data_IF_994152640704
#
_entry.id   IF_994152640704
#
_cell.length_a   1.000
_cell.length_b   1.000
_cell.length_c   1.000
_cell.angle_alpha   90.00
_cell.angle_beta   90.00
_cell.angle_gamma   90.00
#
_symmetry.space_group_name_H-M   'P 1'
#
loop_
_entity.id
_entity.type
_entity.pdbx_description
1 polymer ?
#
# COMPACT_ATOMS: atom_id res chain seq x y z
N UNK A 1 -19.62 -26.94 -24.54
CA UNK A 1 -18.19 -26.70 -25.14
C UNK A 1 -17.59 -25.29 -24.51
N UNK A 2 -16.69 -25.03 -23.96
CA UNK A 2 -16.29 -24.84 -22.54
C UNK A 2 -15.94 -23.20 -22.30
N UNK A 3 -15.87 -21.99 -21.56
CA UNK A 3 -14.70 -22.89 -20.28
C UNK A 3 -15.38 -21.33 -18.81
N UNK A 4 -15.08 -22.21 -18.01
CA UNK A 4 -15.47 -20.90 -16.90
C UNK A 4 -13.82 -20.93 -16.43
N UNK A 5 -13.22 -19.67 -16.21
CA UNK A 5 -12.36 -19.19 -15.10
C UNK A 5 -12.90 -18.31 -14.01
N UNK A 6 -12.76 -19.15 -13.16
CA UNK A 6 -12.97 -18.96 -11.59
C UNK A 6 -11.77 -17.66 -11.43
N UNK A 7 -12.23 -16.60 -11.09
CA UNK A 7 -11.45 -16.05 -10.66
C UNK A 7 -11.62 -15.86 -8.45
N UNK A 8 -10.09 -16.61 -8.53
CA UNK A 8 -9.98 -17.00 -7.15
C UNK A 8 -9.96 -16.16 -6.33
N UNK A 9 -10.84 -15.73 -5.52
CA UNK A 9 -10.88 -14.90 -4.36
C UNK A 9 -9.79 -15.26 -3.73
N UNK A 10 -8.73 -14.47 -3.53
CA UNK A 10 -7.88 -14.61 -2.62
C UNK A 10 -8.37 -13.65 -1.23
N UNK A 11 -8.38 -13.54 -0.04
CA UNK A 11 -8.68 -13.35 0.78
C UNK A 11 -9.14 -11.38 0.78
N UNK A 12 -9.59 -11.09 0.88
CA UNK A 12 -10.58 -10.15 0.74
C UNK A 12 -9.98 -9.34 2.14
N UNK A 13 -8.70 -8.60 1.92
CA UNK A 13 -7.90 -7.90 2.84
C UNK A 13 -8.57 -6.87 3.17
N UNK A 14 -9.13 -6.45 4.21
CA UNK A 14 -10.37 -4.83 3.88
C UNK A 14 -9.15 -3.78 4.43
N UNK A 15 -9.02 -2.84 3.83
CA UNK A 15 -8.27 -1.94 3.91
C UNK A 15 -7.66 -1.47 5.34
N UNK A 16 -7.80 -1.74 6.57
CA UNK A 16 -7.65 -1.63 8.41
C UNK A 16 -7.32 -2.99 8.50
N UNK A 17 -7.65 -4.05 7.62
CA UNK A 17 -7.11 -5.31 8.39
C UNK A 17 -5.52 -5.34 8.99
N UNK A 18 -5.24 -6.18 10.06
CA UNK A 18 -3.95 -6.17 9.71
C UNK A 18 -2.79 -6.53 8.70
N UNK A 19 -2.11 -5.79 8.73
CA UNK A 19 -0.78 -6.01 7.87
C UNK A 19 -1.15 -4.98 6.77
N UNK A 20 -2.58 -4.23 6.52
CA UNK A 20 -2.44 -3.33 5.70
C UNK A 20 -2.13 -2.21 5.98
N UNK A 21 -1.95 -1.27 4.76
CA UNK A 21 -0.74 0.02 4.93
C UNK A 21 -1.72 1.03 4.16
N UNK A 22 -2.05 1.94 4.74
CA UNK A 22 -2.86 3.40 4.47
C UNK A 22 -2.04 4.38 4.59
N UNK A 23 -1.71 5.37 3.42
CA UNK A 23 -0.40 6.60 3.20
C UNK A 23 -1.80 7.42 3.01
N UNK A 24 -1.70 9.07 2.97
CA UNK A 24 -1.84 9.80 2.02
C UNK A 24 -0.71 10.74 1.84
N UNK A 25 -1.03 11.36 0.68
CA UNK A 25 -0.43 12.41 -0.14
C UNK A 25 -1.07 13.28 -0.86
N UNK A 26 -0.39 14.72 -1.43
CA UNK A 26 -1.18 15.43 -1.92
C UNK A 26 -0.12 15.42 -2.96
N UNK A 27 -0.80 16.15 -4.33
CA UNK A 27 -0.32 16.03 -5.87
C UNK A 27 -0.65 17.39 -6.25
N UNK A 28 0.37 17.86 -6.29
CA UNK A 28 0.51 19.42 -6.76
C UNK A 28 0.09 19.55 -8.29
N UNK A 29 -1.44 20.02 -8.05
CA UNK A 29 -1.90 21.15 -9.55
C UNK A 29 -1.16 22.12 -10.05
N UNK A 30 -1.41 22.58 -10.98
CA UNK A 30 -0.81 23.38 -12.26
C UNK A 30 -1.19 25.19 -11.70
N UNK A 31 -3.01 25.24 -11.05
CA UNK A 31 -3.41 26.07 -10.43
C UNK A 31 -2.80 26.56 -8.99
N UNK A 32 -1.45 26.29 -8.36
CA UNK A 32 -1.40 26.08 -7.23
C UNK A 32 -1.97 25.55 -5.91
N UNK A 33 -2.94 24.45 -6.24
CA UNK A 33 -3.40 23.70 -4.89
C UNK A 33 -2.66 22.81 -5.69
N UNK A 34 -3.40 21.92 -4.27
CA UNK A 34 -3.17 20.11 -4.34
C UNK A 34 -4.42 19.00 -4.22
N UNK A 35 -4.12 18.09 -4.82
CA UNK A 35 -5.74 17.17 -4.34
C UNK A 35 -4.91 16.08 -3.54
N UNK A 36 -5.38 15.73 -2.33
CA UNK A 36 -5.09 14.25 -1.41
C UNK A 36 -5.43 13.59 -2.05
N UNK A 37 -4.51 12.59 -2.12
CA UNK A 37 -5.25 10.77 -2.79
C UNK A 37 -4.46 10.04 -1.17
N UNK A 38 -5.43 9.18 -1.22
CA UNK A 38 -5.52 7.91 -0.21
C UNK A 38 -4.90 7.24 -1.02
N UNK A 39 -3.53 6.36 -0.19
CA UNK A 39 -2.97 5.47 -0.83
C UNK A 39 -3.53 4.22 0.16
N UNK A 40 -3.98 3.02 -0.60
CA UNK A 40 -4.00 1.53 0.02
C UNK A 40 -3.03 0.67 -0.25
N UNK A 41 -2.25 -0.43 0.57
CA UNK A 41 -1.51 -1.52 0.20
C UNK A 41 -0.42 -0.90 -1.28
N UNK A 42 -0.13 -0.01 -1.26
CA UNK A 42 0.65 0.84 -2.58
C UNK A 42 -0.07 0.92 -3.69
N UNK A 43 -1.38 0.91 -3.79
CA UNK A 43 -2.27 1.40 -4.96
C UNK A 43 -3.05 3.08 -4.46
N UNK A 44 -2.68 3.67 -5.02
CA UNK A 44 -3.32 5.39 -5.43
C UNK A 44 -4.81 5.14 -5.54
N UNK A 45 -5.63 5.58 -4.65
CA UNK A 45 -7.27 5.46 -4.67
C UNK A 45 -7.74 6.56 -5.68
N UNK A 46 -6.84 7.83 -6.08
CA UNK A 46 -7.52 8.75 -6.90
C UNK A 46 -7.74 9.89 -5.68
N UNK A 47 -7.70 11.46 -6.36
CA UNK A 47 -8.15 12.39 -5.85
C UNK A 47 -10.16 12.28 -4.94
N UNK A 48 -9.34 11.95 -3.38
CA UNK A 48 -10.23 12.41 -2.32
C UNK A 48 -10.53 13.66 -1.75
N UNK A 49 -9.74 14.45 -1.67
CA UNK A 49 -10.15 15.97 -2.08
C UNK A 49 -9.37 16.64 -3.06
N UNK A 50 -9.76 17.68 -2.75
CA UNK A 50 -9.58 18.81 -4.20
C UNK A 50 -9.06 20.11 -3.35
N UNK A 51 -8.03 20.71 -4.37
CA UNK A 51 -8.17 23.08 -3.73
C UNK A 51 -7.38 22.71 -2.51
N UNK A 52 -6.51 21.78 -2.30
CA UNK A 52 -6.06 21.83 -1.08
C UNK A 52 -4.76 23.18 -1.14
N UNK A 53 -4.95 24.23 -0.36
CA UNK A 53 -3.82 25.00 -0.06
C UNK A 53 -2.41 24.57 0.39
N UNK A 54 -1.84 24.43 -0.38
CA UNK A 54 -0.25 23.58 0.37
C UNK A 54 1.12 24.64 0.17
N UNK A 55 0.79 25.72 -0.58
CA UNK A 55 1.73 26.65 -0.73
C UNK A 55 1.95 28.01 0.78
N UNK A 56 0.80 28.06 1.04
CA UNK A 56 0.55 29.28 2.32
C UNK A 56 1.13 28.28 3.78
N UNK A 57 0.89 27.52 4.10
CA UNK A 57 1.41 26.94 5.38
C UNK A 57 1.60 25.42 4.82
N UNK A 58 2.53 24.86 6.32
CA UNK A 58 2.93 23.48 6.02
C UNK A 58 1.64 22.24 6.05
N UNK A 59 1.38 21.26 5.32
CA UNK A 59 0.26 19.73 5.61
C UNK A 59 1.02 19.41 7.12
N UNK A 60 0.03 18.68 7.40
CA UNK A 60 0.52 17.38 8.67
C UNK A 60 -0.51 16.47 8.12
N UNK A 61 -0.18 15.22 8.19
CA UNK A 61 -0.59 14.23 8.31
C UNK A 61 -1.59 13.96 9.61
N UNK A 62 -2.91 13.53 9.86
CA UNK A 62 -3.43 13.19 10.54
C UNK A 62 -4.10 11.88 10.52
N UNK A 63 -3.92 11.31 12.22
CA UNK A 63 -4.74 9.63 12.46
C UNK A 63 -5.68 9.59 13.39
N UNK A 64 -6.73 9.60 13.04
CA UNK A 64 -7.90 9.19 14.06
C UNK A 64 -7.56 7.57 14.61
N UNK A 65 -7.97 6.74 15.21
CA UNK A 65 -7.43 5.39 15.34
C UNK A 65 -8.38 5.19 16.32
N UNK A 66 -9.95 4.43 15.54
CA UNK A 66 -11.04 3.52 16.52
C UNK A 66 -11.56 2.70 15.88
N UNK A 67 -12.74 2.11 16.71
CA UNK A 67 -13.43 1.04 15.66
C UNK A 67 -12.40 -0.23 15.75
N UNK A 68 -12.68 -1.18 14.93
CA UNK A 68 -11.43 -2.45 14.88
C UNK A 68 -10.17 -1.96 14.89
N UNK A 69 -9.60 -1.15 14.52
CA UNK A 69 -7.80 -0.64 14.46
C UNK A 69 -7.44 -0.30 15.83
N UNK A 70 -6.95 -0.85 16.48
CA UNK A 70 -6.18 -0.28 17.59
C UNK A 70 -5.03 -0.10 17.80
N UNK A 71 -4.23 -0.20 16.94
CA UNK A 71 -2.83 0.52 16.85
C UNK A 71 -2.33 0.94 15.26
N UNK A 72 -1.77 1.90 15.63
CA UNK A 72 -0.97 1.84 13.91
C UNK A 72 0.83 1.98 14.65
N UNK A 73 1.29 1.73 13.44
CA UNK A 73 2.82 2.08 13.71
C UNK A 73 3.01 2.82 12.24
N UNK A 74 3.73 4.00 11.90
CA UNK A 74 4.18 4.88 11.52
C UNK A 74 5.66 3.55 10.34
N UNK A 75 5.21 3.59 9.19
CA UNK A 75 6.66 2.78 8.62
C UNK A 75 6.86 3.86 7.43
N UNK A 76 8.34 3.86 7.76
CA UNK A 76 9.56 4.73 6.52
C UNK A 76 8.60 4.36 5.01
N UNK A 77 8.11 4.79 3.99
CA UNK A 77 8.55 4.31 3.04
C UNK A 77 10.10 4.17 2.44
N UNK A 78 10.17 3.00 2.29
CA UNK A 78 11.66 2.84 1.31
C UNK A 78 11.74 3.35 0.00
N UNK A 79 12.25 4.39 0.15
CA UNK A 79 12.42 5.52 -0.90
C UNK A 79 13.52 4.76 -2.13
N UNK A 80 12.25 3.77 -2.75
CA UNK A 80 12.28 2.39 -3.65
C UNK A 80 14.51 2.94 -3.53
N UNK A 81 14.59 2.10 -2.62
CA UNK A 81 16.08 2.46 -2.34
C UNK A 81 16.46 0.62 -3.50
N UNK A 82 17.58 1.12 -4.44
CA UNK A 82 18.52 -0.01 -5.38
C UNK A 82 18.94 -0.90 -4.71
N UNK A 83 18.53 -1.25 -3.34
CA UNK A 83 19.17 -2.23 -2.76
C UNK A 83 19.34 -3.61 -3.82
N UNK A 84 20.03 -4.78 -3.87
CA UNK A 84 19.78 -5.95 -3.88
C UNK A 84 18.27 -6.47 -3.18
N UNK A 85 18.03 -6.41 -2.01
CA UNK A 85 16.45 -6.65 -1.57
C UNK A 85 15.76 -6.28 -2.03
N UNK A 86 15.54 -4.89 -2.28
CA UNK A 86 14.40 -4.64 -2.80
C UNK A 86 13.89 -5.13 -4.43
N UNK A 87 15.18 -4.87 -5.16
CA UNK A 87 15.07 -5.69 -5.92
C UNK A 87 14.91 -6.68 -6.57
N UNK A 88 14.98 -7.88 -5.93
CA UNK A 88 14.89 -9.25 -5.37
C UNK A 88 13.29 -9.75 -4.79
N UNK A 89 12.89 -8.49 -4.00
CA UNK A 89 11.47 -8.96 -3.22
C UNK A 89 10.58 -8.30 -4.50
N UNK A 90 11.18 -7.34 -5.24
CA UNK A 90 9.74 -6.45 -6.37
C UNK A 90 9.84 -7.72 -7.41
N UNK A 91 11.17 -8.55 -7.75
CA UNK A 91 11.17 -9.23 -8.82
C UNK A 91 10.39 -10.46 -8.46
N UNK A 92 10.53 -10.87 -7.43
CA UNK A 92 9.48 -12.13 -6.54
C UNK A 92 8.32 -12.06 -6.78
N UNK A 93 7.61 -10.62 -6.50
CA UNK A 93 6.02 -10.31 -6.67
C UNK A 93 5.97 -10.28 -7.73
N UNK A 94 6.36 -9.74 -8.61
CA UNK A 94 6.03 -9.63 -10.20
C UNK A 94 5.66 -11.37 -10.29
N UNK A 95 6.63 -12.08 -10.31
CA UNK A 95 6.50 -13.69 -10.80
C UNK A 95 5.78 -14.53 -9.77
N UNK A 96 5.18 -13.92 -8.80
CA UNK A 96 4.65 -15.08 -7.69
C UNK A 96 3.47 -14.79 -7.40
N UNK A 97 1.98 -14.66 -7.97
CA UNK A 97 1.01 -14.23 -6.94
C UNK A 97 1.28 -14.25 -5.68
N UNK A 98 0.36 -13.48 -5.12
CA UNK A 98 0.53 -13.25 -3.33
C UNK A 98 -0.04 -14.00 -2.62
N UNK A 99 -1.01 -15.09 -2.99
CA UNK A 99 -1.11 -16.64 -2.39
C UNK A 99 -0.21 -17.90 -2.19
N UNK A 100 0.67 -17.37 -3.13
CA UNK A 100 2.21 -18.41 -3.59
C UNK A 100 3.03 -18.00 -2.64
N UNK A 101 3.17 -16.66 -1.94
CA UNK A 101 4.06 -16.44 -1.07
C UNK A 101 4.42 -17.50 0.40
N UNK A 102 3.12 -17.60 0.71
CA UNK A 102 2.94 -18.94 2.01
C UNK A 102 3.28 -20.12 1.20
N UNK A 103 3.19 -20.20 0.32
CA UNK A 103 4.19 -22.55 -0.30
C UNK A 103 5.48 -22.19 -0.78
N UNK A 104 5.91 -21.03 -0.09
CA UNK A 104 7.74 -20.48 -0.62
C UNK A 104 8.27 -21.70 0.64
N UNK A 105 9.93 -22.40 0.47
CA UNK A 105 10.36 -22.83 1.50
C UNK A 105 11.00 -21.79 2.18
N UNK A 106 10.68 -20.53 2.50
CA UNK A 106 11.26 -19.34 3.36
C UNK A 106 10.95 -19.11 4.89
N UNK A 107 12.11 -18.54 5.42
CA UNK A 107 11.49 -18.05 6.91
C UNK A 107 10.74 -16.99 6.92
N UNK A 108 9.77 -17.15 7.78
CA UNK A 108 8.47 -16.34 8.10
C UNK A 108 9.04 -14.90 8.22
N UNK A 109 9.86 -14.82 8.81
CA UNK A 109 10.60 -12.87 8.27
C UNK A 109 10.70 -12.90 7.01
N UNK A 110 11.29 -13.56 6.45
CA UNK A 110 11.33 -13.23 4.53
C UNK A 110 9.72 -13.68 3.64
N UNK A 111 8.95 -14.16 4.17
CA UNK A 111 7.64 -14.39 3.72
C UNK A 111 6.84 -13.17 3.88
N UNK A 112 6.91 -12.65 5.50
CA UNK A 112 6.36 -11.44 6.15
C UNK A 112 7.32 -10.15 5.21
N UNK A 113 8.30 -10.42 4.87
CA UNK A 113 8.83 -8.84 3.93
C UNK A 113 8.24 -8.96 2.68
N UNK A 114 7.90 -10.36 2.13
CA UNK A 114 7.25 -10.29 0.58
C UNK A 114 6.17 -10.08 0.54
N UNK A 115 5.07 -10.52 1.64
CA UNK A 115 3.86 -10.43 1.95
C UNK A 115 3.53 -8.46 1.99
N UNK A 116 4.14 -7.89 3.08
CA UNK A 116 3.95 -6.75 3.96
C UNK A 116 5.21 -5.85 3.40
N UNK A 117 4.82 -5.23 1.92
CA UNK A 117 4.74 -3.36 2.01
C UNK A 117 3.74 -3.10 2.82
#
# INVERSE_FOLDING_TARGET
MPNSSKSENGPYLLPTDVGSRIGVMYVKGEDGKADMHFIINGEDQGPCARDIPYQNAPLYAVIDVYGSTKQVRIVQLESRSNTLQSLCRDTIRQKIQTCGIKSLPLPKSLKNYLMYL
#
